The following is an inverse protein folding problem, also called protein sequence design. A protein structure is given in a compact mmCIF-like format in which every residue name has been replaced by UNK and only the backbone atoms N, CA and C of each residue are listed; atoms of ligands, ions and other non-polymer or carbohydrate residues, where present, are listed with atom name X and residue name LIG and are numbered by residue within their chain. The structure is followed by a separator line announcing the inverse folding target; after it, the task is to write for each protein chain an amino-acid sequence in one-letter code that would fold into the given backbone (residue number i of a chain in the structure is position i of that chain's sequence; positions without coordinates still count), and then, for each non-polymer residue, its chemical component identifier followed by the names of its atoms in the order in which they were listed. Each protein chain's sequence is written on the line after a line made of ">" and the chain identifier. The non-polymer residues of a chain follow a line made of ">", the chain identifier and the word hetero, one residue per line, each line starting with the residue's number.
data_IF_275248789855
#
_entry.id   IF_275248789855
#
_cell.length_a   1.000
_cell.length_b   1.000
_cell.length_c   1.000
_cell.angle_alpha   90.00
_cell.angle_beta   90.00
_cell.angle_gamma   90.00
#
_symmetry.space_group_name_H-M   'P 1'
#
loop_
_entity.id
_entity.type
_entity.pdbx_description
1 polymer ?
#
# COMPACT_ATOMS: atom_id res chain seq x y z
N UNK A 1 6.76 7.57 -5.09
CA UNK A 1 5.58 7.43 -4.44
C UNK A 1 6.57 5.90 -3.56
N UNK A 2 6.98 5.91 -2.22
CA UNK A 2 7.48 4.56 -1.84
C UNK A 2 6.21 3.98 -0.83
N UNK A 3 5.29 3.34 -2.02
CA UNK A 3 4.26 2.56 -1.60
C UNK A 3 4.29 1.11 -0.70
N UNK A 4 4.99 1.24 -0.59
CA UNK A 4 5.46 0.05 0.70
C UNK A 4 5.83 0.46 2.40
N UNK A 5 6.46 1.98 2.28
CA UNK A 5 6.49 2.44 3.52
C UNK A 5 5.09 2.63 3.72
N UNK A 6 3.98 3.52 2.85
CA UNK A 6 3.24 4.07 3.85
C UNK A 6 2.24 2.83 3.61
N UNK A 7 2.34 1.74 3.22
CA UNK A 7 1.17 0.89 3.73
C UNK A 7 1.75 -0.20 4.88
N UNK A 8 2.67 -0.42 5.28
CA UNK A 8 3.56 -0.83 6.41
C UNK A 8 2.90 0.10 7.63
N UNK A 9 3.08 1.75 7.14
CA UNK A 9 2.82 2.49 8.01
C UNK A 9 1.06 2.65 8.50
N UNK A 10 0.30 2.21 7.15
CA UNK A 10 -1.62 1.75 8.01
C UNK A 10 -1.91 0.97 8.65
N UNK A 11 -1.22 -0.31 8.46
CA UNK A 11 -1.01 -1.84 9.09
C UNK A 11 -0.69 -1.47 10.76
N UNK A 12 0.38 -0.89 10.73
CA UNK A 12 1.55 -0.83 11.87
C UNK A 12 0.19 -0.37 13.41
N UNK A 13 -1.25 0.08 12.24
CA UNK A 13 -2.38 0.74 13.14
C UNK A 13 -3.24 -0.43 13.95
N UNK A 14 -2.84 -1.73 14.24
CA UNK A 14 -3.42 -2.50 15.37
C UNK A 14 -2.78 -2.95 16.50
N UNK A 15 -0.95 -2.49 16.30
CA UNK A 15 -0.17 -3.09 17.47
C UNK A 15 0.13 -2.15 18.69
N UNK A 16 0.71 -0.96 18.23
CA UNK A 16 1.52 0.21 19.48
C UNK A 16 1.87 1.46 18.96
N UNK A 17 1.69 1.72 17.33
CA UNK A 17 1.97 2.99 17.12
C UNK A 17 0.76 3.70 16.21
N UNK A 18 0.05 4.10 17.45
CA UNK A 18 -1.57 5.31 16.72
C UNK A 18 -1.07 6.90 15.90
N UNK A 19 0.72 6.71 15.92
CA UNK A 19 0.37 8.19 15.58
C UNK A 19 0.85 8.73 13.85
N UNK A 20 1.16 7.76 13.23
CA UNK A 20 1.78 8.13 12.32
C UNK A 20 0.86 8.04 11.09
N UNK A 21 -0.23 7.12 10.65
CA UNK A 21 -1.00 6.91 9.74
C UNK A 21 -2.63 8.34 10.16
N UNK A 22 -2.33 8.22 11.24
CA UNK A 22 -3.62 9.56 11.85
C UNK A 22 -2.85 11.03 11.35
N UNK A 23 -1.71 11.08 11.76
CA UNK A 23 -0.90 12.14 10.80
C UNK A 23 -0.93 12.64 9.40
N UNK A 24 -0.89 11.13 8.75
CA UNK A 24 -0.94 11.53 7.21
C UNK A 24 -2.15 11.47 6.71
N UNK A 25 -3.04 11.11 7.56
CA UNK A 25 -4.54 11.63 6.49
C UNK A 25 -4.60 13.16 7.07
N UNK A 26 -4.41 13.45 8.48
CA UNK A 26 -4.74 15.31 9.08
C UNK A 26 -3.52 16.06 8.72
N UNK A 27 -2.90 15.73 7.39
CA UNK A 27 -2.09 16.85 6.71
C UNK A 27 -2.25 16.69 5.37
N UNK A 28 -3.52 15.55 4.84
CA UNK A 28 -3.58 15.19 3.48
C UNK A 28 -3.29 14.75 2.54
N UNK A 29 -1.71 13.75 3.24
CA UNK A 29 -0.82 13.74 2.15
C UNK A 29 -0.70 12.81 1.49
N UNK A 30 -0.38 13.25 0.15
CA UNK A 30 -0.66 12.02 -1.02
C UNK A 30 0.11 10.89 -1.19
N UNK A 31 -0.72 9.94 0.01
CA UNK A 31 0.13 8.61 0.29
C UNK A 31 -0.30 7.42 -0.82
N UNK A 32 0.01 6.17 -0.77
CA UNK A 32 -0.12 5.63 -1.34
C UNK A 32 -1.87 4.71 -0.88
N UNK A 33 -2.43 4.93 0.67
CA UNK A 33 -3.86 4.29 0.65
C UNK A 33 -4.83 5.54 0.15
N UNK A 34 -4.49 6.87 -0.17
CA UNK A 34 -5.18 8.04 -0.33
C UNK A 34 -5.81 7.98 -1.90
N UNK A 35 -4.63 7.25 -2.21
CA UNK A 35 -4.62 7.70 -3.70
C UNK A 35 -5.59 6.12 -4.14
N UNK A 36 -4.72 4.89 -3.26
CA UNK A 36 -5.87 3.82 -3.71
C UNK A 36 -7.59 3.93 -2.98
N UNK A 37 -8.02 4.32 -2.12
CA UNK A 37 -8.94 4.67 -1.71
C UNK A 37 -9.81 5.38 -2.78
N UNK A 38 -9.41 6.44 -2.99
CA UNK A 38 -10.28 7.25 -4.13
C UNK A 38 -10.12 6.73 -6.01
N UNK A 39 -9.30 5.44 -6.12
CA UNK A 39 -9.75 5.05 -7.21
C UNK A 39 -10.47 3.88 -7.20
N UNK A 40 -10.70 3.22 -5.56
CA UNK A 40 -11.59 2.34 -5.48
C UNK A 40 -13.14 2.53 -4.73
N UNK A 41 -13.20 3.84 -4.21
CA UNK A 41 -14.34 4.61 -3.69
C UNK A 41 -15.60 4.74 -4.79
N UNK A 42 -17.32 4.57 -4.59
CA UNK A 42 -17.88 5.11 -4.69
C UNK A 42 -18.40 6.06 -4.58
N UNK A 43 -19.37 6.80 -5.52
CA UNK A 43 -19.46 8.35 -5.44
C UNK A 43 -20.17 8.82 -3.89
N UNK A 44 -20.25 8.02 -3.09
CA UNK A 44 -20.86 8.39 -1.36
C UNK A 44 -19.29 8.75 -0.77
N UNK A 45 -18.90 7.00 -0.93
CA UNK A 45 -17.49 6.89 -0.15
C UNK A 45 -16.33 8.38 -0.63
N UNK A 46 -16.45 8.73 -2.08
CA UNK A 46 -15.91 9.95 -2.41
C UNK A 46 -16.18 11.30 -1.67
N UNK A 47 -17.39 11.57 -1.72
CA UNK A 47 -17.54 12.47 -0.83
C UNK A 47 -17.22 12.47 0.77
N UNK A 48 -17.36 11.33 1.23
CA UNK A 48 -16.63 10.96 2.34
C UNK A 48 -15.44 11.58 2.69
N UNK A 49 -14.54 10.60 1.15
CA UNK A 49 -12.97 11.47 1.48
C UNK A 49 -12.65 12.60 1.24
N UNK A 50 -13.43 13.12 0.45
CA UNK A 50 -13.04 14.56 0.13
C UNK A 50 -13.50 15.50 1.57
N UNK A 51 -14.69 15.33 2.15
CA UNK A 51 -14.95 15.88 3.82
C UNK A 51 -14.33 15.65 4.48
N UNK A 52 -13.92 14.54 4.29
CA UNK A 52 -12.90 14.34 5.80
C UNK A 52 -11.61 13.96 5.96
N UNK A 53 -10.64 14.10 4.46
CA UNK A 53 -9.26 13.69 4.41
C UNK A 53 -8.56 15.50 4.85
N UNK A 54 -7.53 15.16 5.00
CA UNK A 54 -6.40 16.29 5.53
C UNK A 54 -6.67 17.42 6.87
N UNK A 55 -7.76 16.58 7.29
CA UNK A 55 -8.11 17.69 8.67
C UNK A 55 -7.69 16.67 9.68
N UNK A 56 -7.48 17.79 10.85
CA UNK A 56 -6.98 17.36 12.36
C UNK A 56 -7.97 16.88 13.22
N UNK A 57 -9.43 17.28 12.63
CA UNK A 57 -10.86 16.37 13.63
C UNK A 57 -10.13 14.98 13.65
N UNK A 58 -10.42 14.82 15.24
CA UNK A 58 -10.53 13.28 15.70
C UNK A 58 -11.41 12.34 14.33
N UNK A 59 -12.48 13.37 14.26
CA UNK A 59 -13.70 12.65 13.75
C UNK A 59 -13.76 12.31 12.19
N UNK A 60 -13.28 13.46 11.35
CA UNK A 60 -12.62 12.94 10.51
C UNK A 60 -12.16 12.01 10.15
N UNK A 61 -10.55 11.90 10.83
CA UNK A 61 -9.94 11.18 10.69
C UNK A 61 -10.35 9.67 10.82
N UNK A 62 -10.78 9.52 11.78
CA UNK A 62 -11.63 8.37 12.03
C UNK A 62 -12.83 7.57 11.13
N UNK A 63 -13.33 8.86 10.39
CA UNK A 63 -14.37 8.58 9.46
C UNK A 63 -13.38 7.98 8.02
N UNK A 64 -12.49 8.57 7.55
CA UNK A 64 -11.31 8.39 6.52
C UNK A 64 -10.89 6.69 6.97
N UNK A 65 -10.22 6.68 7.93
CA UNK A 65 -9.94 5.24 8.62
C UNK A 65 -10.63 4.34 8.38
N UNK A 66 -12.19 4.38 9.00
CA UNK A 66 -13.64 3.47 8.61
C UNK A 66 -13.43 3.22 6.83
N UNK A 67 -13.29 4.22 5.79
CA UNK A 67 -13.75 4.43 4.88
C UNK A 67 -12.93 3.08 4.50
N UNK A 68 -11.59 3.86 4.71
CA UNK A 68 -10.30 2.27 4.33
C UNK A 68 -10.37 0.58 5.17
N UNK A 69 -11.29 0.89 6.01
CA UNK A 69 -11.62 -0.68 6.51
C UNK A 69 -12.60 -1.18 5.60
N UNK A 70 -13.72 -0.31 4.87
CA UNK A 70 -14.98 -0.91 3.95
C UNK A 70 -14.08 -1.10 2.69
N UNK A 71 -12.95 -0.11 2.57
CA UNK A 71 -12.79 -1.11 1.16
C UNK A 71 -11.72 -1.63 1.13
N UNK A 72 -11.77 -2.72 2.09
CA UNK A 72 -10.56 -3.74 2.42
C UNK A 72 -9.23 -3.63 1.98
N UNK A 73 -8.59 -2.71 2.54
CA UNK A 73 -7.49 -2.08 1.98
C UNK A 73 -6.08 -2.51 2.07
N UNK A 74 -5.90 -3.74 3.13
CA UNK A 74 -5.27 -4.86 2.96
C UNK A 74 -5.36 -6.48 1.44
N UNK A 75 -6.44 -6.04 1.36
CA UNK A 75 -6.88 -7.22 -0.14
C UNK A 75 -5.97 -6.35 -1.53
N UNK A 76 -6.69 -4.87 -1.71
CA UNK A 76 -6.30 -4.14 -2.81
C UNK A 76 -5.06 -3.76 -2.90
N UNK A 77 -4.05 -3.87 -1.21
CA UNK A 77 -2.62 -3.70 -1.27
C UNK A 77 -1.69 -5.30 -1.70
N UNK A 78 -2.34 -6.58 -1.10
CA UNK A 78 -1.64 -7.82 -1.77
C UNK A 78 -1.88 -7.92 -3.26
N UNK A 79 -3.26 -7.24 -3.56
CA UNK A 79 -3.21 -7.17 -5.34
C UNK A 79 -2.59 -6.28 -5.93
N UNK A 80 -2.43 -5.43 -5.84
CA UNK A 80 -1.44 -4.72 -6.73
C UNK A 80 -0.08 -4.94 -6.05
N UNK A 81 0.46 -5.34 -4.92
CA UNK A 81 1.96 -5.98 -4.60
C UNK A 81 1.89 -7.10 -5.82
N UNK A 82 1.16 -8.03 -5.68
CA UNK A 82 1.02 -9.02 -6.83
C UNK A 82 1.26 -8.82 -8.61
N UNK A 83 0.48 -7.74 -8.68
CA UNK A 83 0.54 -6.96 -10.18
C UNK A 83 1.79 -6.49 -10.74
N UNK A 84 2.47 -5.96 -9.59
CA UNK A 84 3.78 -4.99 -9.49
C UNK A 84 5.05 -6.37 -9.82
N UNK A 85 4.55 -7.60 -9.15
CA UNK A 85 5.46 -8.59 -9.17
C UNK A 85 5.46 -9.39 -10.68
N UNK A 86 3.89 -9.53 -11.11
CA UNK A 86 4.11 -10.00 -12.24
C UNK A 86 4.80 -9.56 -13.20
N UNK A 87 4.80 -7.73 -13.01
CA UNK A 87 4.79 -7.01 -14.20
C UNK A 87 6.51 -7.16 -14.19
N UNK A 88 7.14 -6.94 -13.46
CA UNK A 88 8.33 -7.12 -13.35
C UNK A 88 9.10 -8.48 -13.42
N UNK A 89 8.37 -9.81 -13.25
CA UNK A 89 8.93 -10.60 -13.96
C UNK A 89 8.53 -10.86 -15.36
N UNK A 90 7.32 -10.33 -16.00
CA UNK A 90 7.31 -10.01 -17.35
C UNK A 90 8.68 -9.44 -18.04
N UNK A 91 9.24 -8.24 -17.29
CA UNK A 91 10.22 -7.24 -17.84
C UNK A 91 11.55 -8.32 -17.66
N UNK A 92 11.85 -8.45 -16.88
CA UNK A 92 13.06 -9.72 -16.60
C UNK A 92 13.28 -10.95 -17.53
N UNK A 93 11.70 -11.18 -17.82
CA UNK A 93 12.36 -12.74 -18.86
C UNK A 93 12.07 -11.81 -20.53
N UNK A 94 11.35 -10.28 -20.27
CA UNK A 94 11.28 -10.02 -21.82
C UNK A 94 12.99 -9.84 -22.11
N UNK A 95 14.07 -9.46 -21.21
CA UNK A 95 15.20 -9.44 -21.47
C UNK A 95 16.42 -10.02 -22.15
N UNK A 96 17.16 -9.36 -23.06
CA UNK A 96 17.90 -10.52 -24.07
C UNK A 96 19.05 -11.21 -23.70
N UNK A 97 19.43 -12.36 -24.36
CA UNK A 97 19.93 -13.35 -23.48
C UNK A 97 21.56 -13.51 -23.20
N UNK A 98 22.03 -11.50 -23.70
CA UNK A 98 23.10 -11.43 -23.52
C UNK A 98 23.45 -9.75 -22.67
N UNK A 99 21.77 -9.90 -21.91
CA UNK A 99 21.59 -8.98 -21.01
C UNK A 99 22.40 -8.71 -19.66
N UNK A 100 23.58 -7.89 -19.66
CA UNK A 100 23.91 -7.05 -18.37
C UNK A 100 23.29 -6.04 -17.50
N UNK A 101 22.99 -6.16 -16.11
CA UNK A 101 23.13 -7.55 -15.29
C UNK A 101 22.28 -8.67 -16.02
N UNK A 102 22.24 -9.58 -15.94
CA UNK A 102 21.65 -10.97 -16.27
C UNK A 102 20.00 -10.84 -15.88
N UNK A 103 19.15 -11.58 -15.80
CA UNK A 103 17.65 -11.99 -15.61
C UNK A 103 17.96 -12.44 -14.11
N UNK A 104 18.82 -13.45 -14.02
CA UNK A 104 18.94 -14.55 -12.73
C UNK A 104 19.42 -13.17 -11.77
N UNK A 105 20.17 -11.67 -11.94
CA UNK A 105 20.26 -11.51 -10.74
C UNK A 105 19.17 -10.38 -10.15
N UNK A 106 18.17 -9.92 -11.31
CA UNK A 106 17.07 -9.55 -11.08
C UNK A 106 16.05 -10.33 -10.34
N UNK A 107 16.15 -11.91 -10.87
CA UNK A 107 15.24 -12.22 -10.13
C UNK A 107 16.03 -12.66 -8.76
N UNK A 108 17.25 -13.05 -8.31
CA UNK A 108 17.33 -13.04 -6.70
C UNK A 108 17.19 -11.69 -5.79
N UNK A 109 17.12 -10.77 -6.63
CA UNK A 109 17.14 -9.27 -6.04
C UNK A 109 15.35 -9.20 -5.45
N UNK A 110 14.75 -10.02 -6.73
CA UNK A 110 12.95 -9.81 -5.99
C UNK A 110 12.81 -11.03 -5.13
N UNK A 111 13.40 -12.37 -5.20
CA UNK A 111 13.25 -13.25 -4.28
C UNK A 111 13.51 -12.72 -2.97
N UNK A 112 14.80 -12.28 -3.08
CA UNK A 112 14.64 -11.65 -1.63
C UNK A 112 14.01 -10.52 -0.94
N UNK A 113 13.39 -9.46 -1.71
CA UNK A 113 12.05 -8.75 -1.68
C UNK A 113 11.22 -9.75 -0.95
N UNK A 114 10.78 -10.48 -1.75
CA UNK A 114 9.62 -11.51 -1.58
C UNK A 114 9.90 -11.92 -0.31
N UNK A 115 10.58 -12.81 0.00
CA UNK A 115 11.34 -13.50 1.30
C UNK A 115 10.78 -12.69 2.73
N UNK A 116 11.69 -11.48 2.48
CA UNK A 116 11.26 -10.40 3.44
C UNK A 116 10.15 -9.69 3.81
N UNK A 117 8.99 -9.97 2.91
CA UNK A 117 6.94 -9.48 2.86
C UNK A 117 6.69 -10.86 3.29
N UNK A 118 6.81 -11.63 2.47
CA UNK A 118 5.96 -13.04 2.94
C UNK A 118 5.99 -13.55 4.66
N UNK A 119 7.43 -12.92 4.79
CA UNK A 119 7.30 -13.18 6.38
C UNK A 119 6.64 -11.81 7.15
N UNK A 120 6.85 -10.73 6.81
CA UNK A 120 6.17 -9.32 6.97
C UNK A 120 4.61 -9.25 7.38
N UNK A 121 4.40 -10.27 6.29
CA UNK A 121 2.70 -10.03 5.64
C UNK A 121 2.18 -11.57 7.18
N UNK A 122 2.87 -12.53 7.27
CA UNK A 122 2.93 -13.14 8.44
C UNK A 122 2.19 -12.45 9.81
N UNK A 123 2.79 -11.02 9.93
CA UNK A 123 1.94 -10.25 10.98
C UNK A 123 1.07 -9.49 11.21
N UNK A 124 0.84 -9.08 10.45
CA UNK A 124 -0.05 -8.50 10.13
C UNK A 124 -1.74 -8.86 9.55
N UNK A 125 -1.75 -9.94 8.78
CA UNK A 125 -2.57 -10.89 8.49
C UNK A 125 -3.21 -11.93 9.12
N UNK A 126 -2.63 -12.37 10.27
CA UNK A 126 -2.81 -13.39 10.76
C UNK A 126 -4.09 -12.72 11.73
#
# INVERSE_FOLDING_TARGET
>A
MNGRNDFTEYLDADGSRTGKSSTDISVGKCSWPAVSALQHCDAKQRKIFEENYGSWDPEHINRIQKLYSDLNMPKLYKEEIKSRYNTYLQKVNALPEDATPSPDVFRKILNFYRSYTDDASRYYFA
#
